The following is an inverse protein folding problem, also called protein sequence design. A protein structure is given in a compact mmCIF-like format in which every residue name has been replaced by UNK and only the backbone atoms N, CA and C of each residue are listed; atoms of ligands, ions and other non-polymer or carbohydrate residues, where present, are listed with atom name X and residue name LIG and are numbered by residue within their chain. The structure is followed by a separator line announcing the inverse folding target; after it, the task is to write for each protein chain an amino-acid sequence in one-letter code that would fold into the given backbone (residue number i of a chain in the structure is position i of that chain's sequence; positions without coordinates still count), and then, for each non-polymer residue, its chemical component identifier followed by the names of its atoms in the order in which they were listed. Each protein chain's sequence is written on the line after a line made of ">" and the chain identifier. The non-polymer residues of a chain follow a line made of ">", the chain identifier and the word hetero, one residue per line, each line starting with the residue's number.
data_IF_457247517938
#
_entry.id   IF_457247517938
#
_cell.length_a   1.000
_cell.length_b   1.000
_cell.length_c   1.000
_cell.angle_alpha   90.00
_cell.angle_beta   90.00
_cell.angle_gamma   90.00
#
_symmetry.space_group_name_H-M   'P 1'
#
loop_
_entity.id
_entity.type
_entity.pdbx_description
1 polymer ?
#
# COMPACT_ATOMS: atom_id res chain seq x y z
N UNK A 1 -33.49 26.53 9.95
CA UNK A 1 -32.95 27.37 8.91
C UNK A 1 -31.71 27.71 9.31
N UNK A 2 -30.53 27.67 8.53
CA UNK A 2 -29.24 28.14 7.95
C UNK A 2 -29.31 28.40 7.22
N UNK A 3 -29.28 29.80 6.38
CA UNK A 3 -28.96 30.14 4.96
C UNK A 3 -27.28 29.65 4.71
N UNK A 4 -26.96 28.42 4.05
CA UNK A 4 -26.21 28.21 3.35
C UNK A 4 -25.59 29.38 2.28
N UNK A 5 -24.97 30.17 2.25
CA UNK A 5 -24.51 31.15 1.81
C UNK A 5 -23.54 30.28 0.44
N UNK A 6 -24.40 29.68 -0.83
CA UNK A 6 -23.98 29.08 -2.29
C UNK A 6 -23.65 30.84 -2.69
N UNK A 7 -22.62 31.05 -2.49
CA UNK A 7 -21.45 31.55 -3.56
C UNK A 7 -21.75 31.16 -4.41
N UNK A 8 -22.77 32.49 -5.75
CA UNK A 8 -23.01 32.03 -6.78
C UNK A 8 -21.90 31.51 -8.17
N UNK A 9 -21.34 30.40 -8.20
CA UNK A 9 -20.14 29.61 -8.31
C UNK A 9 -20.14 30.17 -10.30
N UNK A 10 -18.98 30.48 -9.94
CA UNK A 10 -18.36 31.23 -11.50
C UNK A 10 -17.45 30.69 -12.07
N UNK A 11 -17.66 30.67 -13.47
CA UNK A 11 -16.19 30.51 -13.93
C UNK A 11 -15.01 31.25 -13.78
N UNK A 12 -13.94 30.10 -13.36
CA UNK A 12 -12.32 30.85 -12.85
C UNK A 12 -12.10 31.84 -13.96
N UNK A 13 -12.20 31.63 -14.95
CA UNK A 13 -11.44 32.49 -15.96
C UNK A 13 -12.27 33.57 -16.60
N UNK A 14 -13.99 33.07 -17.30
CA UNK A 14 -14.33 34.50 -17.55
C UNK A 14 -15.85 34.97 -17.08
N UNK A 15 -15.88 34.62 -15.70
CA UNK A 15 -16.75 35.37 -14.72
C UNK A 15 -18.45 34.71 -14.93
N UNK A 16 -18.21 33.40 -15.70
CA UNK A 16 -19.68 33.42 -16.40
C UNK A 16 -20.44 32.50 -15.17
N UNK A 17 -21.54 32.76 -14.59
CA UNK A 17 -22.36 31.88 -13.48
C UNK A 17 -23.09 31.02 -14.12
N UNK A 18 -22.83 30.14 -12.95
CA UNK A 18 -23.30 28.49 -13.10
C UNK A 18 -25.27 28.56 -13.01
N UNK A 19 -25.90 28.76 -14.32
CA UNK A 19 -27.05 28.90 -14.13
C UNK A 19 -27.66 27.53 -14.82
N UNK A 20 -28.56 27.37 -14.92
CA UNK A 20 -29.49 26.19 -15.78
C UNK A 20 -29.25 25.31 -16.69
N UNK A 21 -28.84 26.13 -17.70
CA UNK A 21 -28.41 26.16 -18.89
C UNK A 21 -27.04 25.08 -18.79
N UNK A 22 -26.02 26.15 -18.07
CA UNK A 22 -24.47 25.86 -17.76
C UNK A 22 -23.86 25.55 -16.61
N UNK A 23 -23.06 24.40 -17.23
CA UNK A 23 -23.01 23.37 -16.18
C UNK A 23 -21.15 23.45 -15.68
N UNK A 24 -20.79 23.80 -14.56
CA UNK A 24 -19.33 24.19 -14.56
C UNK A 24 -18.80 22.61 -14.41
N UNK A 25 -17.26 22.69 -14.71
CA UNK A 25 -16.46 21.90 -14.46
C UNK A 25 -15.25 21.75 -13.01
N UNK A 26 -15.09 21.33 -12.25
CA UNK A 26 -13.91 21.47 -11.16
C UNK A 26 -12.93 21.35 -11.65
N UNK A 27 -11.82 21.92 -11.87
CA UNK A 27 -10.31 21.41 -11.84
C UNK A 27 -9.92 19.90 -11.55
N UNK A 28 -9.80 19.25 -12.30
CA UNK A 28 -10.09 17.54 -12.23
C UNK A 28 -8.53 17.55 -11.07
N UNK A 29 -7.61 18.55 -11.06
CA UNK A 29 -6.53 18.41 -9.94
C UNK A 29 -6.55 18.93 -8.75
N UNK A 30 -7.18 19.66 -8.53
CA UNK A 30 -7.61 20.46 -7.33
C UNK A 30 -9.10 20.97 -6.57
N UNK A 31 -10.05 20.75 -7.78
CA UNK A 31 -11.26 20.78 -7.42
C UNK A 31 -11.56 22.42 -6.74
N UNK A 32 -10.21 23.49 -6.76
CA UNK A 32 -10.95 24.83 -6.56
C UNK A 32 -11.55 25.39 -7.34
N UNK A 33 -10.76 25.49 -8.67
CA UNK A 33 -11.43 26.55 -9.79
C UNK A 33 -12.41 25.55 -10.23
N UNK A 34 -13.47 26.20 -11.03
CA UNK A 34 -14.55 25.58 -11.65
C UNK A 34 -14.30 26.85 -13.34
N UNK A 35 -14.90 25.47 -14.44
CA UNK A 35 -14.55 26.28 -15.69
C UNK A 35 -16.06 25.74 -16.21
N UNK A 36 -16.79 26.49 -17.47
CA UNK A 36 -17.25 26.50 -18.63
C UNK A 36 -16.86 25.41 -19.52
N UNK A 37 -15.89 25.67 -19.96
CA UNK A 37 -15.07 24.51 -21.00
C UNK A 37 -13.85 24.42 -21.12
N UNK A 38 -12.97 23.65 -21.40
CA UNK A 38 -11.63 23.98 -21.48
C UNK A 38 -10.84 24.92 -22.02
N UNK A 39 -11.14 25.27 -23.05
CA UNK A 39 -10.44 26.76 -23.20
C UNK A 39 -10.25 27.87 -22.21
N UNK A 40 -11.73 27.95 -21.55
CA UNK A 40 -11.21 28.86 -20.08
C UNK A 40 -10.40 28.12 -19.21
N UNK A 41 -10.53 26.85 -19.52
CA UNK A 41 -9.41 25.88 -18.11
C UNK A 41 -7.88 26.02 -18.54
N UNK A 42 -7.44 26.02 -20.32
CA UNK A 42 -6.41 26.55 -20.49
C UNK A 42 -6.16 28.00 -20.13
N UNK A 43 -6.74 29.05 -20.57
CA UNK A 43 -6.71 30.30 -20.52
C UNK A 43 -6.41 30.88 -19.11
N UNK A 44 -6.73 29.97 -18.03
CA UNK A 44 -6.98 30.52 -16.52
C UNK A 44 -5.65 29.80 -15.79
N UNK A 45 -5.06 28.63 -16.49
CA UNK A 45 -4.24 27.73 -16.39
C UNK A 45 -2.58 28.57 -15.81
N UNK A 46 -2.82 29.69 -16.27
CA UNK A 46 -0.92 30.23 -15.74
C UNK A 46 -1.39 31.15 -14.57
N UNK A 47 -2.71 31.70 -14.30
CA UNK A 47 -3.00 32.26 -12.97
C UNK A 47 -2.94 31.45 -11.95
N UNK A 48 -3.66 30.15 -12.06
CA UNK A 48 -4.13 29.11 -10.87
C UNK A 48 -2.97 27.83 -11.05
N UNK A 49 -1.99 27.88 -11.76
CA UNK A 49 -0.64 26.96 -11.93
C UNK A 49 -0.31 26.81 -10.28
N UNK A 50 -0.10 28.00 -9.56
CA UNK A 50 0.91 28.08 -8.30
C UNK A 50 -0.88 27.40 -7.29
N UNK A 51 -1.30 28.25 -7.05
CA UNK A 51 -2.50 27.30 -6.22
C UNK A 51 -3.12 26.08 -6.41
N UNK A 52 -2.65 25.81 -7.53
CA UNK A 52 -3.20 24.41 -7.85
C UNK A 52 -2.47 23.54 -7.24
N UNK A 53 -1.07 23.94 -7.87
CA UNK A 53 -0.21 22.94 -6.99
C UNK A 53 0.17 22.75 -5.44
N UNK A 54 -0.07 23.89 -4.73
CA UNK A 54 -0.49 24.18 -3.16
C UNK A 54 -1.92 22.96 -2.71
N UNK A 55 -2.70 23.36 -3.20
CA UNK A 55 -4.08 22.27 -3.03
C UNK A 55 -3.85 20.89 -3.47
N UNK A 56 -2.80 20.82 -4.64
CA UNK A 56 -3.00 19.14 -4.71
C UNK A 56 -1.84 18.64 -3.55
N UNK A 57 -0.93 19.73 -3.29
CA UNK A 57 -0.23 18.96 -2.21
C UNK A 57 -0.78 18.64 -0.62
N UNK A 58 -1.70 19.22 -0.91
CA UNK A 58 -2.63 19.63 0.89
C UNK A 58 -3.72 18.61 0.36
N UNK A 59 -3.95 17.77 -0.32
CA UNK A 59 -5.14 16.83 -0.70
C UNK A 59 -4.37 15.78 -0.86
N UNK A 60 -3.05 15.90 -0.99
CA UNK A 60 -1.95 14.22 -1.46
C UNK A 60 -1.72 14.42 0.15
N UNK A 61 -1.59 14.76 1.16
CA UNK A 61 -1.53 14.95 2.61
C UNK A 61 -2.71 14.38 3.33
N UNK A 62 -3.45 14.77 3.11
CA UNK A 62 -4.82 14.55 3.38
C UNK A 62 -5.26 13.11 3.12
N UNK A 63 -4.91 12.98 1.94
CA UNK A 63 -5.03 11.37 1.67
C UNK A 63 -4.38 10.64 2.00
N UNK A 64 -2.28 10.82 2.31
CA UNK A 64 -1.71 10.22 2.87
C UNK A 64 -1.33 10.00 4.53
N UNK A 65 -2.64 10.63 5.18
CA UNK A 65 -2.63 10.55 6.84
C UNK A 65 -4.28 9.99 6.66
N UNK A 66 -4.63 9.99 5.88
CA UNK A 66 -6.32 8.85 5.96
C UNK A 66 -6.02 7.47 6.44
N UNK A 67 -6.72 6.94 7.60
CA UNK A 67 -5.86 5.61 7.69
C UNK A 67 -6.95 4.42 6.58
N UNK A 68 -5.73 3.74 6.57
CA UNK A 68 -5.99 3.28 5.59
C UNK A 68 -7.36 1.67 6.22
N UNK A 69 -8.25 0.83 5.59
CA UNK A 69 -9.31 0.18 5.84
C UNK A 69 -8.57 -1.06 6.40
N UNK A 70 -7.57 -1.22 5.16
CA UNK A 70 -6.78 -3.02 5.70
C UNK A 70 -5.06 -2.16 5.04
N UNK A 71 -5.03 -3.73 5.29
CA UNK A 71 -2.94 -3.42 5.33
C UNK A 71 -3.08 -3.77 3.43
N UNK A 72 -2.15 -3.45 2.61
CA UNK A 72 -1.74 -3.63 1.63
C UNK A 72 -1.58 -5.36 1.26
N UNK A 73 -1.43 -6.16 1.93
CA UNK A 73 -2.24 -7.61 1.91
C UNK A 73 -3.48 -7.97 1.41
N UNK A 74 -4.56 -7.27 2.61
CA UNK A 74 -5.89 -7.46 2.42
C UNK A 74 -6.51 -8.30 3.53
N UNK A 75 -7.26 -8.98 2.95
CA UNK A 75 -8.10 -10.37 3.24
C UNK A 75 -7.73 -11.28 2.79
N UNK A 76 -7.45 -12.71 3.51
CA UNK A 76 -6.96 -14.08 2.71
C UNK A 76 -8.49 -14.57 2.50
N UNK A 77 -8.22 -14.76 0.88
CA UNK A 77 -9.59 -15.08 0.11
C UNK A 77 -10.50 -16.39 0.46
N UNK A 78 -9.66 -17.14 1.43
CA UNK A 78 -10.62 -18.29 2.18
C UNK A 78 -11.17 -18.10 3.18
N UNK A 79 -10.78 -17.65 4.33
CA UNK A 79 -11.44 -17.64 5.33
C UNK A 79 -11.84 -15.83 5.69
N UNK A 80 -11.57 -14.60 4.93
CA UNK A 80 -11.65 -13.28 4.57
C UNK A 80 -11.43 -12.43 6.05
N UNK A 81 -10.16 -13.38 6.98
CA UNK A 81 -9.49 -12.69 8.03
C UNK A 81 -8.34 -11.98 7.74
N UNK A 82 -8.02 -10.79 7.88
CA UNK A 82 -6.94 -9.96 7.39
C UNK A 82 -5.64 -10.60 7.73
N UNK A 83 -4.87 -10.41 6.70
CA UNK A 83 -3.57 -11.20 6.08
C UNK A 83 -2.39 -10.35 7.42
N UNK A 84 -1.88 -11.21 8.11
CA UNK A 84 -0.44 -11.16 9.26
C UNK A 84 0.76 -10.74 8.15
N UNK A 85 1.40 -9.38 8.98
CA UNK A 85 2.15 -8.66 8.02
C UNK A 85 3.33 -9.69 8.16
N UNK A 86 3.45 -11.14 9.37
CA UNK A 86 4.46 -11.86 9.08
C UNK A 86 4.73 -12.55 7.77
N UNK A 87 5.66 -12.64 7.11
CA UNK A 87 5.77 -13.15 6.03
C UNK A 87 6.10 -14.69 5.55
N UNK A 88 6.40 -15.24 7.29
CA UNK A 88 6.29 -16.51 7.16
C UNK A 88 4.41 -17.37 7.89
N UNK A 89 3.88 -16.47 7.91
CA UNK A 89 2.24 -16.64 7.99
C UNK A 89 1.63 -16.69 7.11
N UNK A 90 1.99 -16.65 5.73
CA UNK A 90 1.44 -16.64 4.40
C UNK A 90 2.08 -17.11 3.68
N UNK A 91 1.43 -17.80 2.48
CA UNK A 91 2.14 -18.33 1.02
C UNK A 91 1.69 -17.64 -0.24
N UNK A 92 2.62 -16.95 -0.96
CA UNK A 92 2.19 -16.18 -2.16
C UNK A 92 2.35 -17.91 -3.17
N UNK A 93 0.89 -18.05 -4.17
CA UNK A 93 0.70 -19.28 -4.73
C UNK A 93 1.34 -18.92 -6.07
N UNK A 94 1.99 -19.51 -7.22
CA UNK A 94 2.36 -19.10 -8.43
C UNK A 94 1.53 -19.35 -9.39
N UNK A 95 0.40 -20.31 -9.09
CA UNK A 95 -0.08 -21.04 -10.11
C UNK A 95 -1.63 -20.10 -10.44
N UNK A 96 -1.98 -19.30 -8.99
CA UNK A 96 -2.57 -17.99 -9.73
C UNK A 96 -2.14 -16.86 -8.97
N UNK A 97 -0.93 -16.53 -8.52
CA UNK A 97 -0.46 -15.12 -8.05
C UNK A 97 -1.25 -14.81 -7.02
N UNK A 98 -1.83 -15.83 -6.19
CA UNK A 98 -2.72 -15.16 -5.09
C UNK A 98 -2.44 -15.34 -3.68
N UNK A 99 -2.44 -14.70 -2.83
CA UNK A 99 -1.41 -15.05 -1.03
C UNK A 99 -2.55 -15.86 -0.80
N UNK A 100 -2.14 -16.41 0.74
CA UNK A 100 -3.16 -16.82 0.99
C UNK A 100 -2.52 -17.57 2.52
N UNK A 101 -3.65 -17.04 3.59
CA UNK A 101 -2.76 -17.36 5.24
C UNK A 101 -1.86 -18.74 5.25
N UNK A 102 -1.47 -19.09 6.61
CA UNK A 102 -0.87 -20.39 6.46
C UNK A 102 -1.72 -21.33 6.99
N UNK A 103 -2.66 -20.66 7.80
CA UNK A 103 -4.00 -21.51 7.96
C UNK A 103 -4.78 -22.17 7.67
N UNK A 104 -5.35 -21.59 6.20
CA UNK A 104 -6.10 -22.15 5.36
C UNK A 104 -4.94 -22.96 4.28
N UNK A 105 -3.93 -22.46 4.00
CA UNK A 105 -2.87 -23.84 3.27
C UNK A 105 -2.81 -24.83 4.50
N UNK A 106 -2.65 -24.96 5.61
CA UNK A 106 -2.06 -26.32 6.41
C UNK A 106 -3.43 -26.81 6.52
N UNK A 107 -4.81 -26.45 6.96
CA UNK A 107 -6.15 -26.67 6.71
C UNK A 107 -6.25 -27.67 5.09
N UNK A 108 -5.95 -27.30 4.86
CA UNK A 108 -6.08 -27.40 3.23
C UNK A 108 -5.43 -29.02 2.94
N UNK A 109 -4.25 -28.94 3.01
CA UNK A 109 -3.05 -30.23 3.27
C UNK A 109 -3.47 -31.31 4.37
N UNK A 110 -4.28 -30.85 5.39
CA UNK A 110 -4.66 -31.96 6.51
C UNK A 110 -5.68 -32.25 5.78
N UNK A 111 -6.50 -31.80 5.06
CA UNK A 111 -7.72 -32.31 4.49
C UNK A 111 -7.69 -33.37 3.12
N UNK A 112 -6.55 -33.20 2.53
CA UNK A 112 -5.77 -33.52 1.78
C UNK A 112 -5.19 -35.09 1.47
N UNK A 113 -4.53 -34.71 2.95
CA UNK A 113 -3.68 -36.21 3.87
C UNK A 113 -4.79 -36.90 3.57
N UNK A 114 -5.91 -36.77 4.52
CA UNK A 114 -6.90 -37.27 5.72
C UNK A 114 -8.09 -37.78 4.09
N UNK A 115 -7.70 -37.19 3.40
CA UNK A 115 -8.57 -38.02 2.25
C UNK A 115 -7.84 -38.70 1.28
N UNK A 116 -6.44 -38.90 1.48
CA UNK A 116 -5.71 -39.30 0.23
C UNK A 116 -5.93 -39.00 -0.98
N UNK A 117 -6.54 -37.76 -1.35
CA UNK A 117 -5.78 -36.70 -2.32
C UNK A 117 -4.88 -36.37 -2.88
N UNK A 118 -4.38 -35.66 -4.11
CA UNK A 118 -3.02 -35.48 -4.40
C UNK A 118 -3.56 -33.82 -4.07
N UNK A 119 -2.42 -33.38 -3.44
CA UNK A 119 -2.82 -31.85 -3.17
C UNK A 119 -2.37 -30.96 -3.77
N UNK A 120 -3.77 -30.46 -3.87
CA UNK A 120 -4.16 -29.07 -4.75
C UNK A 120 -4.07 -27.37 -4.21
N UNK A 121 -3.90 -26.35 -5.09
CA UNK A 121 -3.87 -25.46 -4.36
C UNK A 121 -5.79 -24.62 -3.76
N UNK A 122 -5.36 -24.67 -2.70
CA UNK A 122 -6.64 -23.80 -2.25
C UNK A 122 -7.68 -23.67 -2.73
N UNK A 123 -7.17 -21.93 -3.71
CA UNK A 123 -7.71 -21.68 -4.29
C UNK A 123 -8.05 -21.68 -5.59
N UNK A 124 -7.43 -21.80 -6.46
CA UNK A 124 -7.48 -22.35 -7.85
C UNK A 124 -8.05 -24.01 -8.41
N UNK A 125 -7.38 -24.59 -7.09
CA UNK A 125 -7.27 -26.52 -7.41
C UNK A 125 -6.31 -26.63 -8.27
N UNK A 126 -5.83 -26.16 -8.91
CA UNK A 126 -4.45 -26.64 -10.00
C UNK A 126 -3.65 -27.55 -8.92
N UNK A 127 -3.10 -28.77 -9.58
CA UNK A 127 -1.98 -29.19 -8.50
C UNK A 127 -1.05 -28.46 -7.67
N UNK A 128 -0.35 -28.87 -6.66
CA UNK A 128 0.76 -28.72 -6.10
C UNK A 128 1.87 -28.37 -6.84
N UNK A 129 2.66 -27.22 -7.40
CA UNK A 129 4.19 -27.01 -8.05
C UNK A 129 5.06 -28.30 -7.46
N UNK A 130 5.55 -29.24 -8.07
CA UNK A 130 6.57 -29.86 -7.23
C UNK A 130 8.22 -29.74 -7.75
N UNK A 131 8.00 -28.33 -8.71
CA UNK A 131 9.72 -28.17 -8.97
C UNK A 131 10.18 -26.64 -9.18
N UNK A 132 10.60 -25.81 -8.90
CA UNK A 132 11.48 -24.10 -9.27
C UNK A 132 10.52 -23.91 -10.63
N UNK A 133 10.80 -24.80 -11.79
CA UNK A 133 11.17 -24.49 -13.11
C UNK A 133 9.69 -24.85 -13.48
N UNK A 134 8.55 -25.54 -13.00
CA UNK A 134 7.14 -25.08 -13.13
C UNK A 134 6.53 -24.01 -12.30
N UNK A 135 6.79 -23.50 -11.37
CA UNK A 135 6.42 -22.18 -10.73
C UNK A 135 6.81 -21.36 -11.36
N UNK A 136 8.35 -20.96 -11.72
CA UNK A 136 8.23 -19.92 -13.08
C UNK A 136 7.78 -20.07 -14.22
N UNK A 137 7.63 -20.89 -14.64
CA UNK A 137 6.47 -21.43 -15.94
C UNK A 137 5.07 -20.82 -15.80
N UNK A 138 4.48 -21.43 -14.95
CA UNK A 138 3.50 -20.69 -14.00
C UNK A 138 3.32 -18.96 -13.87
N UNK A 139 4.18 -18.49 -13.42
CA UNK A 139 4.52 -16.90 -13.05
C UNK A 139 4.95 -16.28 -14.48
N UNK A 140 5.04 -16.78 -15.53
CA UNK A 140 5.47 -16.36 -16.68
C UNK A 140 4.24 -16.18 -17.56
N UNK A 141 3.23 -17.50 -17.28
CA UNK A 141 1.62 -17.79 -18.09
C UNK A 141 1.17 -16.50 -17.30
N UNK A 142 1.34 -16.19 -16.15
CA UNK A 142 0.69 -14.88 -15.19
C UNK A 142 1.09 -13.56 -15.71
N UNK A 143 2.37 -13.53 -15.99
CA UNK A 143 2.75 -12.23 -16.56
C UNK A 143 2.05 -12.05 -17.96
N UNK A 144 2.08 -12.98 -18.71
CA UNK A 144 1.41 -13.00 -20.22
C UNK A 144 0.04 -12.10 -20.16
N UNK A 145 -0.87 -12.45 -18.89
CA UNK A 145 -1.96 -12.35 -18.69
C UNK A 145 -1.88 -11.01 -18.26
N UNK A 146 -1.09 -10.02 -17.62
CA UNK A 146 -1.70 -9.14 -17.38
C UNK A 146 -1.49 -8.57 -15.83
N UNK A 147 -0.63 -10.12 -14.94
CA UNK A 147 -0.93 -10.14 -13.53
C UNK A 147 -0.10 -9.16 -12.91
N UNK A 148 -0.49 -8.14 -12.24
CA UNK A 148 0.01 -6.97 -11.61
C UNK A 148 1.15 -7.50 -10.17
N UNK A 149 0.65 -8.92 -9.98
CA UNK A 149 1.17 -9.52 -8.51
C UNK A 149 2.33 -10.24 -9.04
N UNK A 150 2.10 -11.19 -10.58
CA UNK A 150 3.20 -12.00 -10.93
C UNK A 150 4.52 -11.05 -11.54
N UNK A 151 4.03 -9.85 -12.05
CA UNK A 151 5.33 -8.87 -12.42
C UNK A 151 6.10 -8.30 -11.07
N UNK A 152 5.45 -8.30 -10.00
CA UNK A 152 6.18 -8.24 -8.78
C UNK A 152 6.83 -9.09 -8.17
N UNK A 153 6.05 -10.39 -7.82
CA UNK A 153 7.01 -11.43 -7.77
C UNK A 153 8.27 -11.81 -8.44
N UNK A 154 7.95 -11.52 -10.20
CA UNK A 154 9.32 -11.25 -10.94
C UNK A 154 10.19 -10.87 -10.73
N UNK A 155 9.86 -9.73 -10.76
CA UNK A 155 10.74 -8.14 -10.13
C UNK A 155 11.20 -8.54 -8.58
N UNK A 156 11.12 -9.09 -7.54
CA UNK A 156 11.64 -9.33 -6.16
C UNK A 156 12.34 -10.31 -6.67
N UNK A 157 12.53 -11.35 -7.38
CA UNK A 157 13.24 -12.07 -7.87
C UNK A 157 14.26 -11.77 -8.29
N UNK A 158 14.03 -11.08 -9.64
CA UNK A 158 15.00 -10.19 -10.45
C UNK A 158 16.18 -9.14 -9.57
N UNK A 159 15.70 -9.28 -8.33
CA UNK A 159 16.25 -8.01 -7.39
C UNK A 159 17.00 -8.80 -6.31
N UNK A 160 16.36 -10.35 -6.02
CA UNK A 160 17.44 -11.15 -5.40
C UNK A 160 18.21 -11.60 -5.97
N UNK A 161 18.57 -11.63 -7.30
CA UNK A 161 19.78 -12.53 -8.15
C UNK A 161 20.05 -11.13 -8.54
N UNK A 162 20.11 -9.84 -8.20
CA UNK A 162 20.61 -8.62 -8.54
C UNK A 162 20.51 -8.18 -9.53
N UNK A 163 19.65 -8.73 -10.48
CA UNK A 163 19.35 -7.84 -11.98
C UNK A 163 18.49 -6.95 -11.63
N UNK A 164 19.00 -5.67 -11.17
CA UNK A 164 18.41 -5.03 -10.65
C UNK A 164 17.31 -3.70 -11.67
N UNK A 165 18.17 -3.95 -13.42
CA UNK A 165 17.76 -3.35 -14.29
C UNK A 165 16.14 -3.96 -14.69
N UNK A 166 15.96 -5.48 -14.60
CA UNK A 166 14.96 -6.35 -15.02
C UNK A 166 13.88 -6.02 -13.24
N UNK A 167 14.56 -6.05 -12.49
CA UNK A 167 13.78 -5.64 -11.21
C UNK A 167 12.64 -4.38 -11.22
N UNK A 168 13.62 -3.12 -11.76
CA UNK A 168 12.66 -2.01 -11.95
C UNK A 168 12.01 -1.74 -12.99
N UNK A 169 12.19 -2.73 -14.01
CA UNK A 169 11.32 -2.52 -15.39
C UNK A 169 9.86 -3.70 -14.92
N UNK A 170 10.50 -4.45 -13.97
CA UNK A 170 8.92 -5.41 -13.63
C UNK A 170 8.30 -4.78 -12.78
N UNK A 171 8.83 -4.44 -11.70
CA UNK A 171 8.09 -3.21 -10.16
C UNK A 171 7.50 -1.89 -10.80
N UNK A 172 8.19 -1.38 -11.64
CA UNK A 172 7.29 -0.20 -12.61
C UNK A 172 5.83 -0.64 -13.48
N UNK A 173 6.03 -1.91 -13.98
CA UNK A 173 4.89 -2.49 -14.62
C UNK A 173 3.90 -2.62 -13.55
N UNK A 174 4.33 -3.09 -12.43
CA UNK A 174 3.22 -3.86 -11.26
C UNK A 174 2.97 -2.45 -10.47
N UNK A 175 3.69 -1.66 -10.00
CA UNK A 175 3.41 -0.28 -9.65
C UNK A 175 1.87 0.60 -10.45
N UNK A 176 2.33 0.42 -11.50
CA UNK A 176 1.06 1.17 -12.49
C UNK A 176 -0.32 0.17 -12.62
N UNK A 177 0.04 -0.73 -12.29
CA UNK A 177 -0.91 -1.67 -12.03
C UNK A 177 -2.08 -1.22 -10.97
N UNK A 178 -1.24 -0.74 -9.94
CA UNK A 178 -1.81 -0.16 -8.79
C UNK A 178 -1.13 -1.29 -7.47
N UNK A 179 0.12 -1.98 -8.00
CA UNK A 179 0.59 -2.81 -6.87
C UNK A 179 1.16 -2.16 -5.95
N UNK A 180 0.92 -2.02 -4.48
CA UNK A 180 1.67 -1.34 -3.54
C UNK A 180 2.88 -1.89 -2.79
N UNK A 181 3.21 -3.52 -3.19
CA UNK A 181 4.21 -3.76 -2.69
C UNK A 181 5.33 -3.56 -3.68
N UNK A 182 4.75 -3.64 -5.26
CA UNK A 182 5.85 -2.66 -6.01
C UNK A 182 6.21 -1.23 -5.79
N UNK A 183 5.32 -0.72 -5.39
CA UNK A 183 5.75 0.91 -5.05
C UNK A 183 6.87 0.88 -3.76
N UNK A 184 6.97 0.37 -2.62
CA UNK A 184 7.66 -0.08 -1.71
C UNK A 184 9.33 -0.16 -2.14
N UNK A 185 9.39 -1.63 -3.09
CA UNK A 185 10.37 -2.12 -3.94
C UNK A 185 11.06 -1.00 -4.23
N UNK A 186 10.20 -0.32 -5.40
CA UNK A 186 10.64 1.09 -6.02
C UNK A 186 11.24 2.52 -5.08
N UNK A 187 10.72 2.20 -3.92
CA UNK A 187 11.13 3.27 -3.32
C UNK A 187 12.08 2.66 -2.78
N UNK A 188 13.07 1.50 -2.46
CA UNK A 188 14.26 1.03 -1.94
C UNK A 188 15.27 1.24 -2.70
N UNK A 189 14.57 0.70 -4.48
CA UNK A 189 15.59 0.78 -5.52
C UNK A 189 15.94 2.13 -5.80
N UNK A 190 15.39 3.01 -5.87
CA UNK A 190 15.39 4.40 -6.22
C UNK A 190 16.56 5.59 -4.75
N UNK A 191 16.04 4.67 -3.51
CA UNK A 191 16.62 5.22 -2.20
C UNK A 191 18.38 4.70 -2.74
N UNK A 192 18.69 3.28 -3.09
CA UNK A 192 19.71 2.60 -3.12
C UNK A 192 20.63 3.03 -4.02
N UNK A 193 19.73 3.67 -5.25
CA UNK A 193 20.51 3.73 -6.65
C UNK A 193 20.58 1.99 -7.61
N UNK A 194 19.91 1.52 -7.24
CA UNK A 194 19.93 0.09 -7.49
C UNK A 194 19.06 -0.24 -9.27
N UNK A 195 20.16 -0.34 -9.86
CA UNK A 195 19.48 -0.33 -11.26
C UNK A 195 18.47 0.47 -11.85
N UNK A 196 18.81 1.95 -10.92
CA UNK A 196 18.44 2.90 -11.31
C UNK A 196 19.47 4.39 -10.39
N UNK A 197 19.58 5.80 -11.26
CA UNK A 197 20.30 6.37 -11.03
C UNK A 197 19.24 7.06 -9.54
N UNK A 198 20.48 7.48 -8.20
CA UNK A 198 19.55 7.21 -6.71
C UNK A 198 18.91 8.71 -7.00
N UNK A 199 17.95 8.49 -6.49
CA UNK A 199 17.14 9.95 -6.43
C UNK A 199 15.60 9.73 -5.72
N UNK A 200 16.27 10.48 -3.72
CA UNK A 200 15.62 10.52 -3.06
C UNK A 200 14.02 10.71 -3.18
N UNK A 201 14.00 11.71 -4.10
CA UNK A 201 12.59 12.10 -4.56
C UNK A 201 11.92 11.33 -5.05
N UNK A 202 12.16 10.45 -5.48
CA UNK A 202 11.54 9.31 -6.70
C UNK A 202 10.78 8.78 -5.66
N UNK A 203 12.16 7.96 -4.61
CA UNK A 203 12.41 7.15 -3.65
C UNK A 203 10.85 8.21 -2.66
N UNK A 204 10.81 8.66 -1.93
CA UNK A 204 9.78 9.29 -1.49
C UNK A 204 8.35 9.43 -1.94
N UNK A 205 8.60 9.56 -3.34
CA UNK A 205 7.23 9.38 -3.64
C UNK A 205 6.27 7.96 -4.05
N UNK A 206 7.33 7.29 -4.19
CA UNK A 206 6.99 5.80 -4.09
C UNK A 206 6.58 4.87 -2.89
N UNK A 207 7.28 5.45 -1.89
CA UNK A 207 6.55 5.24 -0.64
C UNK A 207 5.54 5.78 -0.03
N UNK A 208 5.39 7.25 -0.43
CA UNK A 208 4.37 7.73 -0.12
C UNK A 208 2.93 7.13 -1.37
N UNK A 209 3.04 6.82 -2.62
CA UNK A 209 1.97 5.85 -2.89
C UNK A 209 2.01 4.84 -2.28
N UNK A 210 2.49 4.00 -1.50
CA UNK A 210 3.06 2.63 -0.89
C UNK A 210 1.90 2.62 0.27
N UNK A 211 2.29 3.97 1.33
CA UNK A 211 1.69 4.52 2.05
C UNK A 211 0.09 4.64 2.04
N UNK A 212 -0.07 5.42 1.19
CA UNK A 212 -1.58 5.61 0.25
C UNK A 212 -1.96 4.15 0.78
N UNK A 213 -1.56 3.36 -0.46
CA UNK A 213 -1.85 1.92 -0.60
C UNK A 213 -2.07 0.78 0.91
N UNK A 214 -1.40 1.27 1.86
CA UNK A 214 -1.83 0.53 3.49
C UNK A 214 -0.49 0.01 3.42
N UNK A 215 0.35 0.13 2.97
CA UNK A 215 1.98 -0.42 3.14
C UNK A 215 2.40 -0.28 4.48
N UNK A 216 2.26 -0.62 5.55
CA UNK A 216 2.73 -0.41 6.55
C UNK A 216 4.86 0.14 7.01
N UNK A 217 5.29 -1.16 6.40
CA UNK A 217 6.74 -0.85 5.96
C UNK A 217 7.23 0.06 5.35
N UNK A 218 6.45 0.85 4.06
CA UNK A 218 7.04 1.80 3.52
C UNK A 218 6.33 3.09 3.99
N UNK A 219 5.17 3.13 5.37
CA UNK A 219 4.81 3.99 5.83
C UNK A 219 5.81 4.55 7.04
N UNK A 220 6.60 3.37 7.38
CA UNK A 220 7.27 3.59 8.58
C UNK A 220 8.76 4.54 7.81
N UNK A 221 9.29 3.83 6.73
CA UNK A 221 10.50 4.37 5.73
C UNK A 221 10.12 5.71 6.00
N UNK A 222 8.75 6.15 5.35
CA UNK A 222 8.96 7.62 5.69
C UNK A 222 8.91 8.22 6.77
N UNK A 223 7.88 7.51 7.70
CA UNK A 223 8.49 8.30 8.93
C UNK A 223 9.71 8.80 9.79
N UNK A 224 10.45 7.35 9.34
CA UNK A 224 12.05 7.62 9.62
C UNK A 224 12.69 8.79 9.02
N UNK A 225 12.54 8.88 6.93
CA UNK A 225 12.75 9.87 6.55
C UNK A 225 12.35 11.52 6.85
N UNK A 226 10.86 11.46 7.46
CA UNK A 226 10.53 12.77 8.11
C UNK A 226 11.46 13.22 9.50
N UNK A 227 11.54 11.98 9.65
CA UNK A 227 12.29 12.24 11.26
C UNK A 227 13.57 13.02 11.10
N UNK A 228 14.82 12.17 10.27
CA UNK A 228 15.33 12.63 9.80
C UNK A 228 16.16 14.16 9.43
N UNK A 229 15.17 14.76 8.44
CA UNK A 229 15.46 15.49 8.45
C UNK A 229 14.85 17.00 9.28
N UNK A 230 14.24 16.53 10.27
CA UNK A 230 14.25 17.03 12.08
C UNK A 230 12.90 18.55 11.24
N UNK A 231 12.87 19.19 10.71
CA UNK A 231 11.48 19.84 10.55
C UNK A 231 10.22 19.13 10.13
N UNK A 232 10.36 18.28 10.08
CA UNK A 232 9.28 17.23 9.95
C UNK A 232 8.91 16.49 10.91
N UNK A 233 8.96 16.52 12.19
CA UNK A 233 8.77 15.77 13.12
C UNK A 233 7.18 15.16 13.87
N UNK A 234 6.84 16.51 13.74
CA UNK A 234 5.07 15.78 14.00
C UNK A 234 4.21 15.15 13.06
N UNK A 235 4.72 15.51 11.70
CA UNK A 235 4.44 14.29 10.72
C UNK A 235 5.23 13.22 10.67
N UNK A 236 6.72 12.63 10.75
CA UNK A 236 6.80 11.59 11.49
C UNK A 236 5.96 10.59 12.47
N UNK A 237 6.06 11.45 13.75
CA UNK A 237 5.07 10.62 14.83
C UNK A 237 3.60 10.74 14.10
N UNK A 238 3.01 10.64 13.21
CA UNK A 238 1.43 10.47 12.77
C UNK A 238 1.89 9.45 11.68
N UNK A 239 3.17 9.19 10.92
CA UNK A 239 3.55 7.86 9.98
C UNK A 239 3.62 7.08 10.99
N UNK A 240 4.32 7.07 12.18
CA UNK A 240 4.38 5.91 12.76
C UNK A 240 3.05 5.37 13.89
N UNK A 241 2.40 6.66 14.05
CA UNK A 241 0.96 6.22 14.76
C UNK A 241 0.51 5.07 13.99
N UNK A 242 0.32 5.89 12.71
CA UNK A 242 -0.69 4.40 11.49
C UNK A 242 -0.20 3.41 11.37
N UNK A 243 1.17 3.36 10.81
CA UNK A 243 2.03 2.13 10.64
C UNK A 243 2.01 1.42 11.49
N UNK A 244 2.09 1.99 13.26
CA UNK A 244 1.75 0.95 14.55
C UNK A 244 0.28 0.21 14.50
N UNK A 245 0.09 1.23 14.25
CA UNK A 245 -1.85 0.62 14.37
C UNK A 245 -2.79 -0.48 13.37
N UNK A 246 -1.94 -0.13 12.35
CA UNK A 246 -1.68 -1.21 10.97
C UNK A 246 -1.08 -2.79 11.42
N UNK A 247 -0.69 -2.48 12.66
CA UNK A 247 0.27 -3.84 12.92
C UNK A 247 1.74 -4.28 13.47
N UNK A 248 2.43 -2.83 12.60
CA UNK A 248 3.79 -2.86 12.12
C UNK A 248 4.58 -2.37 13.87
N UNK A 249 5.59 -3.69 13.69
CA UNK A 249 6.41 -3.79 15.37
C UNK A 249 7.24 -2.82 15.69
N UNK A 250 8.38 -2.46 14.24
CA UNK A 250 9.23 -1.31 14.86
C UNK A 250 8.65 -0.09 14.36
N UNK A 251 7.45 0.19 14.30
CA UNK A 251 7.00 1.58 14.48
C UNK A 251 6.40 1.69 15.49
N UNK A 252 6.19 0.70 16.39
CA UNK A 252 5.40 0.71 18.06
C UNK A 252 6.96 0.85 18.70
N UNK A 253 7.94 0.34 18.13
CA UNK A 253 9.30 0.37 18.90
C UNK A 253 9.48 1.61 19.15
N UNK A 254 9.46 2.45 17.83
CA UNK A 254 10.02 3.69 17.30
C UNK A 254 9.31 4.62 18.13
N UNK A 255 7.89 4.70 18.49
CA UNK A 255 6.99 5.30 19.65
C UNK A 255 7.21 5.08 21.11
N UNK A 256 7.20 4.11 21.44
CA UNK A 256 8.14 3.51 22.68
C UNK A 256 9.26 4.72 22.68
N UNK A 257 10.28 4.38 22.28
CA UNK A 257 11.40 5.33 22.24
C UNK A 257 10.93 6.79 22.26
N UNK A 258 10.27 7.09 21.35
CA UNK A 258 9.94 8.88 21.46
C UNK A 258 8.90 8.87 22.48
N UNK A 259 8.40 8.02 22.89
CA UNK A 259 7.64 8.22 24.59
C UNK A 259 8.66 8.96 25.58
N UNK A 260 9.82 7.70 25.57
CA UNK A 260 10.74 7.98 26.47
C UNK A 260 11.54 9.14 26.68
N UNK A 261 11.84 9.86 25.34
CA UNK A 261 12.20 10.73 25.17
C UNK A 261 11.19 12.08 25.29
N UNK A 262 10.44 12.00 25.50
CA UNK A 262 9.25 12.93 25.93
C UNK A 262 8.70 13.58 24.68
N UNK A 263 9.02 13.04 23.43
CA UNK A 263 8.17 13.55 22.20
C UNK A 263 6.71 13.05 21.60
N UNK A 264 6.41 11.99 22.51
CA UNK A 264 4.88 11.28 22.43
C UNK A 264 4.33 11.47 23.63
N UNK A 265 3.17 11.71 23.89
CA UNK A 265 2.27 11.24 24.94
C UNK A 265 1.95 10.10 25.23
N UNK A 266 1.65 9.97 26.66
CA UNK A 266 1.21 8.89 27.39
C UNK A 266 -0.32 8.53 26.68
N UNK A 267 -1.36 9.08 26.11
CA UNK A 267 -2.00 8.70 25.32
C UNK A 267 -1.92 8.59 24.20
N UNK A 268 -1.22 9.21 22.98
CA UNK A 268 -0.92 8.41 21.98
C UNK A 268 -0.50 6.87 21.94
N UNK A 269 0.82 6.99 22.87
CA UNK A 269 1.46 5.77 22.82
C UNK A 269 -0.21 4.43 22.97
N UNK A 270 -0.51 5.08 24.11
CA UNK A 270 -1.85 4.15 24.86
C UNK A 270 -2.33 3.77 23.44
N UNK A 271 -3.08 4.66 22.56
CA UNK A 271 -3.80 4.36 21.31
C UNK A 271 -3.19 3.49 20.47
N UNK A 272 -1.64 3.36 20.13
CA UNK A 272 -1.17 3.27 19.30
C UNK A 272 -1.38 1.72 19.32
N UNK A 273 -0.49 1.39 20.90
CA UNK A 273 -0.15 0.01 21.83
C UNK A 273 -2.02 -0.33 21.37
N UNK A 274 -2.78 -0.25 21.62
CA UNK A 274 -4.78 -1.02 21.51
C UNK A 274 -4.75 -1.37 20.04
N UNK A 275 -4.31 -0.04 19.06
CA UNK A 275 -4.76 -0.33 17.88
C UNK A 275 -3.87 -1.27 17.26
N UNK A 276 -2.21 -1.40 17.50
CA UNK A 276 -1.51 -2.36 16.76
C UNK A 276 -1.89 -3.90 17.88
N UNK A 277 -2.31 -3.97 18.99
CA UNK A 277 -3.24 -4.99 19.81
C UNK A 277 -4.20 -5.66 18.61
N UNK A 278 -4.86 -4.45 18.60
CA UNK A 278 -6.15 -4.81 17.55
C UNK A 278 -5.63 -5.30 16.10
N UNK A 279 -5.12 -4.85 15.58
CA UNK A 279 -4.53 -5.23 14.23
C UNK A 279 -4.22 -6.98 14.28
N UNK A 280 -2.76 -7.03 15.40
CA UNK A 280 -2.51 -8.42 15.33
C UNK A 280 -3.57 -9.47 15.47
N UNK A 281 -4.71 -9.07 16.85
CA UNK A 281 -5.45 -9.96 17.19
C UNK A 281 -6.78 -10.13 16.08
N UNK A 282 -6.99 -9.49 15.02
CA UNK A 282 -7.64 -9.68 13.54
C UNK A 282 -7.16 -10.58 12.59
N UNK A 283 -5.83 -10.88 12.80
CA UNK A 283 -5.22 -11.94 12.01
C UNK A 283 -5.36 -13.42 12.49
N UNK A 284 -5.53 -13.65 13.84
CA UNK A 284 -5.91 -14.61 14.84
C UNK A 284 -6.96 -15.67 14.00
N UNK A 285 -6.50 -16.99 14.22
CA UNK A 285 -7.93 -18.46 14.07
C UNK A 285 -7.23 -19.61 14.44
N UNK A 286 -8.06 -20.11 14.63
CA UNK A 286 -7.73 -21.42 15.40
C UNK A 286 -6.91 -22.67 14.29
N UNK A 287 -7.36 -22.49 12.71
CA UNK A 287 -6.40 -22.63 11.69
C UNK A 287 -4.63 -22.14 11.52
N UNK A 288 -4.79 -21.00 11.68
CA UNK A 288 -3.51 -20.17 11.86
C UNK A 288 -2.25 -20.32 13.15
N UNK A 289 -3.12 -20.88 13.95
CA UNK A 289 -2.32 -21.14 15.73
C UNK A 289 -2.20 -22.77 15.64
N UNK A 290 -2.96 -23.20 14.81
CA UNK A 290 -2.42 -24.90 14.58
C UNK A 290 -1.88 -24.79 13.69
N UNK A 291 -0.90 -24.13 12.46
CA UNK A 291 -0.40 -23.69 11.72
C UNK A 291 1.05 -23.70 11.97
N UNK A 292 0.80 -22.55 12.75
CA UNK A 292 1.99 -22.25 13.55
C UNK A 292 2.86 -22.98 14.83
N UNK A 293 1.81 -23.91 15.37
CA UNK A 293 2.10 -25.43 16.24
C UNK A 293 2.84 -26.31 15.59
N UNK A 294 2.39 -26.51 14.35
CA UNK A 294 2.78 -27.60 13.26
C UNK A 294 4.56 -27.34 12.42
N UNK A 295 4.48 -25.94 12.62
CA UNK A 295 6.31 -25.53 11.87
C UNK A 295 7.41 -25.73 13.10
N UNK A 296 6.47 -25.51 14.49
CA UNK A 296 7.71 -25.51 15.71
C UNK A 296 8.24 -26.94 15.88
N UNK A 297 7.40 -27.84 15.55
CA UNK A 297 7.91 -29.47 16.27
C UNK A 297 8.80 -29.93 14.85
N UNK A 298 9.07 -29.12 13.74
CA UNK A 298 10.10 -29.86 12.49
C UNK A 298 11.48 -28.77 12.92
#
# INVERSE_FOLDING_TARGET
>A
MSADNKADACCAACGMKEVDDIKLKNCNACFLAKYCGVECQKNHRKQHKKECKERMAELREELLFKQPESSHLGDCPICFLPMSLDKDEYTLLPCCCVVICGGCIYANQMKDETSRRDPRCPFCREPYITSPAEADRNLLKRIKAGDRVAFRQKGCQAREEQNYSVAVYLLKKAARMGDVEAHNQLGELYHNGQGVERDMKKAVHHWEEAAIGGHPGARFVLGANDAFYGSKFNRAVKHFIIAASEGHDDALEQLKELYKNGKVTKGELAAALRAHQAAVDSTKSSQREAAAHATRIF
#
